data_IF_700462459032
#
_entry.id   IF_700462459032
#
_cell.length_a   1.000
_cell.length_b   1.000
_cell.length_c   1.000
_cell.angle_alpha   90.00
_cell.angle_beta   90.00
_cell.angle_gamma   90.00
#
_symmetry.space_group_name_H-M   'P 1'
#
loop_
_entity.id
_entity.type
_entity.pdbx_description
1 polymer ?
#
# COMPACT_ATOMS: atom_id res chain seq x y z
N UNK A 1 -5.38 -26.26 -81.28
CA UNK A 1 -5.49 -24.76 -81.60
C UNK A 1 -6.78 -24.54 -80.26
N UNK A 2 -6.25 -24.50 -78.86
CA UNK A 2 -5.99 -23.54 -78.24
C UNK A 2 -6.59 -22.35 -77.84
N UNK A 3 -7.38 -22.21 -77.34
CA UNK A 3 -7.07 -21.21 -76.27
C UNK A 3 -8.29 -20.95 -75.46
N UNK A 4 -8.33 -21.95 -73.95
CA UNK A 4 -7.73 -21.54 -72.38
C UNK A 4 -7.90 -19.83 -72.33
N UNK A 5 -8.95 -19.77 -72.08
CA UNK A 5 -9.64 -17.83 -71.24
C UNK A 5 -8.96 -18.48 -69.70
N UNK A 6 -8.38 -17.27 -68.94
CA UNK A 6 -8.07 -17.33 -67.73
C UNK A 6 -9.30 -17.21 -66.89
N UNK A 7 -9.61 -17.76 -66.08
CA UNK A 7 -10.42 -17.61 -64.61
C UNK A 7 -9.37 -15.88 -63.94
N UNK A 8 -10.18 -14.43 -64.01
CA UNK A 8 -9.92 -13.71 -63.05
C UNK A 8 -10.20 -13.81 -61.70
N UNK A 9 -9.09 -13.94 -61.10
CA UNK A 9 -8.39 -14.49 -59.74
C UNK A 9 -8.74 -12.89 -59.11
N UNK A 10 -9.71 -12.35 -58.78
CA UNK A 10 -10.02 -11.07 -58.05
C UNK A 10 -9.11 -11.66 -56.64
N UNK A 11 -7.69 -10.85 -56.75
CA UNK A 11 -7.42 -11.21 -55.24
C UNK A 11 -7.97 -9.55 -54.84
N UNK A 12 -8.73 -9.98 -53.41
CA UNK A 12 -8.82 -9.05 -52.42
C UNK A 12 -7.93 -8.51 -51.78
N UNK A 13 -7.49 -7.27 -52.27
CA UNK A 13 -6.17 -6.70 -51.18
C UNK A 13 -7.12 -6.26 -50.38
N UNK A 14 -6.39 -6.92 -49.21
CA UNK A 14 -6.48 -6.45 -48.00
C UNK A 14 -6.34 -4.89 -47.81
N UNK A 15 -7.36 -4.31 -47.46
CA UNK A 15 -7.16 -2.88 -46.64
C UNK A 15 -7.06 -3.38 -45.43
N UNK A 16 -5.65 -3.03 -44.99
CA UNK A 16 -5.01 -3.24 -43.59
C UNK A 16 -5.18 -1.68 -43.53
N UNK A 17 -6.41 -1.52 -42.56
CA UNK A 17 -7.09 -0.20 -41.63
C UNK A 17 -5.43 0.20 -41.09
N UNK A 18 -5.39 1.39 -41.53
CA UNK A 18 -4.07 1.74 -40.72
C UNK A 18 -4.17 2.99 -40.41
N UNK A 19 -5.21 2.88 -39.82
CA UNK A 19 -6.25 4.10 -39.03
C UNK A 19 -6.19 4.12 -37.66
N UNK A 20 -6.16 2.59 -37.33
CA UNK A 20 -6.15 1.87 -35.70
C UNK A 20 -5.24 1.72 -34.73
N UNK A 21 -3.74 2.56 -35.10
CA UNK A 21 -2.22 2.60 -34.38
C UNK A 21 -2.44 4.09 -33.38
N UNK A 22 -3.64 4.69 -34.08
CA UNK A 22 -3.48 5.85 -33.55
C UNK A 22 -4.63 6.36 -31.85
N UNK A 23 -5.09 5.48 -31.54
CA UNK A 23 -5.80 5.41 -30.65
C UNK A 23 -5.49 5.16 -28.94
N UNK A 24 -4.40 4.87 -28.65
CA UNK A 24 -4.04 4.27 -27.62
C UNK A 24 -2.64 4.28 -27.22
N UNK A 25 -1.89 5.08 -27.70
CA UNK A 25 -0.64 5.80 -26.91
C UNK A 25 -0.76 7.15 -26.04
N UNK A 26 -0.72 6.92 -24.94
CA UNK A 26 -0.54 7.43 -23.84
C UNK A 26 1.26 7.45 -24.20
N UNK A 27 1.69 8.55 -24.68
CA UNK A 27 2.88 8.63 -25.47
C UNK A 27 3.87 8.47 -24.00
N UNK A 28 4.91 7.77 -24.41
CA UNK A 28 6.09 7.20 -23.01
C UNK A 28 6.49 8.62 -22.61
N UNK A 29 6.42 9.75 -23.30
CA UNK A 29 6.97 11.16 -22.47
C UNK A 29 6.29 11.75 -21.40
N UNK A 30 4.84 11.02 -21.18
CA UNK A 30 4.24 11.73 -19.81
C UNK A 30 4.58 10.76 -18.85
N UNK A 31 5.63 9.86 -18.48
CA UNK A 31 5.84 8.94 -17.39
C UNK A 31 6.91 10.33 -16.97
N UNK A 32 6.61 9.75 -15.40
CA UNK A 32 7.86 10.60 -14.53
C UNK A 32 9.27 10.51 -14.72
N UNK A 33 9.66 11.44 -15.58
CA UNK A 33 11.64 11.48 -15.87
C UNK A 33 11.87 11.01 -17.21
N UNK A 34 10.89 10.42 -17.85
CA UNK A 34 11.22 10.18 -19.03
C UNK A 34 11.46 10.99 -20.16
N UNK A 35 12.67 11.18 -20.86
CA UNK A 35 13.20 11.62 -21.97
C UNK A 35 13.03 11.76 -23.04
N UNK A 36 12.89 12.31 -24.11
CA UNK A 36 12.67 12.13 -25.43
C UNK A 36 13.88 10.82 -25.82
N UNK A 37 15.26 11.12 -25.66
CA UNK A 37 15.75 10.05 -25.91
C UNK A 37 15.95 9.09 -25.18
N UNK A 38 15.22 9.02 -23.71
CA UNK A 38 14.74 7.67 -23.19
C UNK A 38 14.02 6.91 -23.64
N UNK A 39 13.05 7.22 -24.17
CA UNK A 39 12.04 7.55 -25.07
C UNK A 39 11.95 7.00 -26.61
N UNK A 40 13.15 7.09 -27.18
CA UNK A 40 13.55 6.56 -28.29
C UNK A 40 14.16 5.40 -27.97
N UNK A 41 15.12 4.72 -26.95
CA UNK A 41 15.92 3.93 -26.62
C UNK A 41 14.92 2.43 -26.33
N UNK A 42 14.03 3.02 -25.46
CA UNK A 42 12.83 2.14 -25.21
C UNK A 42 11.91 1.64 -26.58
N UNK A 43 11.43 2.35 -27.20
CA UNK A 43 11.45 2.24 -28.84
C UNK A 43 11.84 1.61 -29.51
N UNK A 44 13.35 1.82 -29.44
CA UNK A 44 14.24 0.62 -30.22
C UNK A 44 14.42 -0.75 -29.68
N UNK A 45 13.96 -0.97 -28.48
CA UNK A 45 14.28 -2.09 -27.25
C UNK A 45 12.84 -2.94 -27.55
N UNK A 46 11.92 -2.17 -28.32
CA UNK A 46 10.66 -2.66 -28.65
C UNK A 46 9.22 -2.60 -27.65
N UNK A 47 9.54 -1.32 -26.43
CA UNK A 47 9.40 -1.02 -25.69
C UNK A 47 8.08 0.16 -26.06
N UNK A 48 6.81 0.10 -27.17
CA UNK A 48 6.48 0.73 -27.84
C UNK A 48 5.06 1.73 -27.06
N UNK A 49 4.62 0.56 -25.97
CA UNK A 49 3.09 1.31 -25.17
C UNK A 49 3.64 1.50 -23.94
N UNK A 50 2.85 1.59 -23.01
CA UNK A 50 2.46 1.72 -21.54
C UNK A 50 2.73 0.34 -20.98
N UNK A 51 1.96 -0.64 -22.06
CA UNK A 51 1.44 -1.88 -21.56
C UNK A 51 2.99 -2.53 -21.92
N UNK A 52 3.89 -2.06 -22.72
CA UNK A 52 5.26 -3.13 -23.18
C UNK A 52 5.90 -2.65 -21.63
N UNK A 53 5.74 -1.51 -21.52
CA UNK A 53 7.10 -1.19 -19.91
C UNK A 53 6.28 -1.95 -18.00
N UNK A 54 4.61 -2.28 -18.82
CA UNK A 54 4.24 -3.22 -17.55
C UNK A 54 4.85 -4.23 -17.43
N UNK A 55 4.99 -4.90 -18.77
CA UNK A 55 5.08 -6.45 -19.05
C UNK A 55 6.59 -6.09 -18.75
N UNK A 56 7.50 -5.57 -19.48
CA UNK A 56 8.85 -5.84 -18.99
C UNK A 56 9.86 -5.77 -17.57
N UNK A 57 10.80 -6.72 -17.06
CA UNK A 57 11.17 -6.75 -15.74
C UNK A 57 12.20 -5.56 -15.38
N UNK A 58 12.31 -5.23 -14.41
CA UNK A 58 13.34 -3.89 -13.97
C UNK A 58 14.39 -4.02 -14.58
N UNK A 59 14.59 -5.19 -14.37
CA UNK A 59 16.61 -5.28 -14.73
C UNK A 59 16.64 -5.31 -16.57
N UNK A 60 15.42 -5.84 -17.43
CA UNK A 60 15.29 -5.29 -18.78
C UNK A 60 15.36 -4.11 -18.86
N UNK A 61 14.84 -3.12 -18.31
CA UNK A 61 14.64 -1.67 -18.38
C UNK A 61 16.00 -1.16 -18.24
N UNK A 62 16.90 -1.85 -16.73
CA UNK A 62 18.24 -1.23 -16.67
C UNK A 62 19.13 -1.76 -17.58
N UNK A 63 18.96 -2.37 -18.66
CA UNK A 63 20.30 -2.89 -19.65
C UNK A 63 19.96 -1.88 -20.69
N UNK A 64 18.91 -1.50 -20.52
CA UNK A 64 18.85 0.03 -21.70
C UNK A 64 19.62 1.12 -22.01
N UNK A 65 20.57 1.85 -22.81
CA UNK A 65 21.50 2.86 -22.56
C UNK A 65 20.63 4.08 -22.26
N UNK A 66 21.19 4.79 -20.99
CA UNK A 66 20.11 6.00 -20.66
C UNK A 66 19.59 5.54 -19.56
N UNK A 67 19.15 4.59 -19.24
CA UNK A 67 17.81 4.29 -18.02
C UNK A 67 19.04 3.69 -16.67
N UNK A 68 18.99 4.62 -16.05
CA UNK A 68 19.41 4.01 -14.73
C UNK A 68 18.24 2.82 -14.06
N UNK A 69 19.11 2.73 -12.94
CA UNK A 69 18.59 1.81 -11.74
C UNK A 69 17.12 2.51 -11.16
N UNK A 70 17.32 3.58 -11.04
CA UNK A 70 16.59 4.69 -10.23
C UNK A 70 15.35 5.31 -11.28
N UNK A 71 15.63 5.02 -12.25
CA UNK A 71 14.70 5.60 -13.29
C UNK A 71 14.04 4.43 -13.53
N UNK A 72 14.28 3.28 -13.72
CA UNK A 72 13.49 1.95 -14.33
C UNK A 72 13.18 2.15 -12.96
N UNK A 73 12.98 1.59 -11.63
CA UNK A 73 12.04 1.97 -10.62
C UNK A 73 11.36 2.82 -10.61
N UNK A 74 11.37 4.31 -10.49
CA UNK A 74 10.54 5.23 -11.13
C UNK A 74 9.21 4.98 -12.32
N UNK A 75 9.81 4.59 -13.87
CA UNK A 75 9.23 3.92 -14.55
C UNK A 75 7.96 2.85 -14.34
N UNK A 76 8.57 2.06 -13.54
CA UNK A 76 8.18 0.65 -12.98
C UNK A 76 6.52 1.08 -12.10
N UNK A 77 7.02 2.29 -11.08
CA UNK A 77 6.07 2.57 -9.79
C UNK A 77 4.72 3.30 -10.92
N UNK A 78 5.17 4.26 -11.50
CA UNK A 78 4.43 4.69 -12.29
C UNK A 78 3.37 4.04 -13.40
N UNK A 79 3.55 3.24 -13.90
CA UNK A 79 2.79 2.52 -15.01
C UNK A 79 2.45 1.07 -14.10
N UNK A 80 3.45 0.52 -13.10
CA UNK A 80 2.59 -0.37 -12.28
C UNK A 80 1.49 -0.13 -11.08
N UNK A 81 0.87 0.83 -11.02
CA UNK A 81 0.01 1.25 -10.01
C UNK A 81 -1.75 1.58 -10.91
N UNK A 82 -1.99 -0.11 -10.77
CA UNK A 82 -3.20 -0.32 -10.92
C UNK A 82 -3.68 -1.68 -11.46
N UNK A 83 -3.58 -2.16 -9.61
CA UNK A 83 -4.20 -3.60 -9.63
C UNK A 83 -5.57 -3.12 -7.91
N UNK A 84 -6.54 -3.42 -8.71
CA UNK A 84 -8.02 -3.32 -7.93
C UNK A 84 -9.03 -3.85 -8.60
N UNK A 85 -9.22 -4.72 -9.07
CA UNK A 85 -10.33 -5.81 -9.79
C UNK A 85 -10.61 -6.74 -8.91
N UNK A 86 -11.11 -7.23 -7.88
CA UNK A 86 -11.52 -8.30 -6.90
C UNK A 86 -12.35 -8.71 -7.80
N UNK A 87 -12.68 -9.94 -8.67
CA UNK A 87 -13.47 -11.07 -8.72
C UNK A 87 -12.57 -12.01 -9.69
N UNK A 88 -12.34 -12.95 -9.01
CA UNK A 88 -12.84 -14.60 -9.38
C UNK A 88 -12.04 -16.11 -8.11
N UNK A 89 -13.18 -15.93 -7.51
CA UNK A 89 -13.24 -17.39 -7.06
C UNK A 89 -13.27 -18.35 -8.61
N UNK A 90 -12.60 -19.39 -8.51
CA UNK A 90 -12.65 -20.69 -9.21
C UNK A 90 -11.85 -21.51 -8.82
N UNK A 91 -12.27 -23.06 -8.04
CA UNK A 91 -11.54 -24.30 -7.76
C UNK A 91 -10.84 -24.39 -9.02
N UNK A 92 -9.42 -24.44 -8.94
CA UNK A 92 -7.81 -25.37 -9.68
C UNK A 92 -7.23 -26.85 -8.60
N UNK A 93 -8.34 -27.94 -8.75
CA UNK A 93 -7.68 -29.27 -7.87
C UNK A 93 -5.81 -28.44 -7.85
N UNK A 94 -5.38 -29.56 -6.42
CA UNK A 94 -3.95 -29.10 -6.17
C UNK A 94 -3.02 -30.47 -6.86
N UNK A 95 -2.53 -30.21 -7.15
CA UNK A 95 -0.78 -31.25 -8.04
C UNK A 95 0.42 -30.78 -6.96
N UNK A 96 0.41 -31.43 -5.94
CA UNK A 96 1.72 -31.17 -5.01
C UNK A 96 2.87 -31.32 -6.24
N UNK A 97 4.48 -30.92 -5.16
CA UNK A 97 5.88 -30.83 -6.00
C UNK A 97 5.86 -29.04 -6.58
N UNK A 98 6.26 -28.60 -5.53
CA UNK A 98 7.99 -28.50 -5.03
C UNK A 98 8.03 -27.40 -3.87
N UNK A 99 8.42 -27.35 -3.05
CA UNK A 99 8.98 -26.93 -1.97
C UNK A 99 9.92 -27.58 -1.44
N UNK A 100 11.44 -26.90 -1.11
CA UNK A 100 11.93 -26.86 -0.02
C UNK A 100 12.19 -25.60 1.19
N UNK A 101 12.01 -25.99 2.21
CA UNK A 101 12.04 -25.27 3.24
C UNK A 101 13.61 -24.19 3.52
N UNK A 102 13.53 -23.01 4.24
CA UNK A 102 14.56 -22.42 4.87
C UNK A 102 15.11 -23.77 5.85
N UNK A 103 16.43 -23.77 5.80
CA UNK A 103 17.22 -23.45 6.99
C UNK A 103 18.80 -23.05 7.45
N UNK A 104 18.81 -22.32 8.42
CA UNK A 104 20.05 -22.00 8.53
C UNK A 104 21.30 -20.41 8.34
N UNK A 105 21.15 -19.79 8.93
CA UNK A 105 21.97 -18.43 8.98
C UNK A 105 23.31 -19.08 10.62
N UNK A 106 24.13 -19.26 10.54
CA UNK A 106 25.19 -19.18 11.62
C UNK A 106 26.51 -19.48 10.67
N UNK A 107 27.31 -19.26 11.09
CA UNK A 107 28.83 -19.64 10.68
C UNK A 107 29.74 -18.63 9.73
N UNK A 108 30.19 -17.52 10.07
CA UNK A 108 31.12 -16.63 9.93
C UNK A 108 32.52 -18.10 9.84
N UNK A 109 33.28 -17.48 8.60
CA UNK A 109 34.79 -16.87 8.99
C UNK A 109 35.63 -16.89 7.67
N UNK A 110 36.20 -16.28 6.81
CA UNK A 110 37.13 -16.12 6.48
C UNK A 110 37.47 -16.53 4.69
N UNK A 111 37.57 -15.29 3.90
CA UNK A 111 38.94 -15.09 2.89
C UNK A 111 38.75 -13.55 2.13
N UNK A 112 39.21 -12.86 2.54
CA UNK A 112 40.10 -11.64 1.22
C UNK A 112 40.35 -10.67 2.27
N UNK A 113 41.98 -10.93 2.66
CA UNK A 113 43.11 -9.37 2.82
C UNK A 113 43.78 -9.40 1.47
N UNK A 114 43.96 -8.20 1.16
CA UNK A 114 45.00 -8.02 0.13
C UNK A 114 44.54 -6.65 -0.47
N UNK A 115 45.09 -5.46 -0.29
CA UNK A 115 45.49 -4.46 -0.99
C UNK A 115 46.04 -3.00 -0.26
N UNK A 116 47.32 -3.23 0.33
CA UNK A 116 48.00 -2.36 1.00
C UNK A 116 48.33 -1.46 -0.01
N UNK A 117 48.02 -0.20 -0.67
CA UNK A 117 48.69 0.91 -1.15
C UNK A 117 49.36 1.68 0.05
N UNK A 118 50.64 1.91 0.16
CA UNK A 118 51.21 3.47 0.66
C UNK A 118 51.12 4.55 -0.34
N UNK A 119 49.70 5.33 -0.36
CA UNK A 119 50.76 6.68 -0.04
C UNK A 119 51.36 7.58 1.19
N UNK A 120 52.49 7.75 0.64
CA UNK A 120 53.04 8.97 1.89
C UNK A 120 52.33 10.00 1.53
N UNK A 121 51.35 10.15 1.92
CA UNK A 121 50.37 11.75 2.21
C UNK A 121 51.67 12.54 3.24
N UNK A 122 52.42 12.88 3.01
CA UNK A 122 53.22 14.18 3.40
C UNK A 122 52.34 15.28 3.55
N UNK A 123 51.96 14.89 5.10
CA UNK A 123 50.50 15.81 5.97
C UNK A 123 51.03 16.91 5.76
N UNK A 124 50.52 18.17 6.11
CA UNK A 124 50.47 19.41 5.98
C UNK A 124 51.94 19.89 7.24
N UNK A 125 52.77 20.32 6.56
CA UNK A 125 54.27 20.76 7.14
C UNK A 125 54.11 22.15 8.05
N UNK A 126 53.33 23.17 7.46
CA UNK A 126 52.62 24.25 7.57
C UNK A 126 51.47 24.12 8.46
N UNK A 127 50.93 25.38 9.09
CA UNK A 127 49.55 25.22 9.90
C UNK A 127 48.91 26.22 8.84
N UNK A 128 49.20 26.97 7.86
CA UNK A 128 48.67 27.34 6.78
C UNK A 128 48.27 26.61 5.75
N UNK A 129 48.87 24.94 5.85
CA UNK A 129 48.74 24.09 4.73
C UNK A 129 47.48 23.27 5.33
N UNK A 130 46.69 24.04 6.18
CA UNK A 130 45.58 22.93 6.93
C UNK A 130 44.66 23.54 6.10
N UNK A 131 43.75 22.21 5.59
CA UNK A 131 42.22 22.97 5.22
C UNK A 131 41.67 24.27 5.63
N UNK A 132 41.50 25.23 5.25
CA UNK A 132 41.13 26.62 5.88
C UNK A 132 40.79 27.33 6.60
N UNK A 133 42.49 27.27 6.68
CA UNK A 133 43.22 27.94 7.73
C UNK A 133 43.68 29.33 7.08
N UNK A 134 43.58 30.04 7.31
CA UNK A 134 44.42 31.59 6.84
C UNK A 134 45.78 31.82 7.05
N UNK A 135 46.56 32.91 7.21
CA UNK A 135 47.25 33.31 7.66
C UNK A 135 46.66 34.34 8.94
N UNK A 136 45.87 34.76 8.89
CA UNK A 136 45.52 35.34 10.57
C UNK A 136 44.80 34.13 11.40
N UNK A 137 44.16 32.96 10.95
CA UNK A 137 43.97 32.00 11.85
C UNK A 137 45.00 31.47 12.18
N UNK A 138 45.83 31.16 11.12
CA UNK A 138 47.20 30.45 11.56
C UNK A 138 47.84 31.63 12.67
N UNK A 139 47.91 32.84 12.93
CA UNK A 139 48.20 33.61 13.82
C UNK A 139 47.88 33.60 14.97
N UNK A 140 46.40 33.25 14.64
CA UNK A 140 45.61 33.15 16.37
C UNK A 140 46.22 31.69 16.88
N UNK A 141 46.41 31.25 16.56
CA UNK A 141 46.72 29.25 16.60
C UNK A 141 48.15 29.52 17.44
N UNK A 142 49.07 30.53 16.63
CA UNK A 142 50.27 30.18 17.21
C UNK A 142 50.27 31.44 18.64
N UNK A 143 49.21 32.11 18.88
CA UNK A 143 49.40 32.96 19.67
C UNK A 143 48.68 32.72 21.01
N UNK A 144 47.82 31.15 20.37
CA UNK A 144 47.39 30.67 21.28
C UNK A 144 48.14 29.51 22.02
N UNK A 145 49.76 29.13 21.71
CA UNK A 145 50.22 28.39 21.45
C UNK A 145 50.92 27.16 21.02
N UNK A 146 49.72 27.08 19.79
CA UNK A 146 49.69 26.19 18.85
C UNK A 146 50.77 26.22 17.98
N UNK A 147 52.47 25.75 17.90
CA UNK A 147 52.76 26.59 17.08
C UNK A 147 53.50 25.83 16.00
N UNK A 148 53.36 24.41 15.91
CA UNK A 148 53.46 23.46 14.84
C UNK A 148 52.09 22.56 14.81
N UNK A 149 52.08 22.04 13.40
CA UNK A 149 50.74 21.13 13.42
C UNK A 149 50.87 20.11 14.34
N UNK A 150 51.80 19.31 14.78
CA UNK A 150 51.87 18.83 16.08
C UNK A 150 50.67 18.75 17.69
N UNK A 151 50.96 20.23 17.71
CA UNK A 151 50.54 21.08 18.96
C UNK A 151 49.26 20.88 18.68
N UNK A 152 48.98 20.91 17.15
CA UNK A 152 47.10 21.28 17.03
C UNK A 152 46.79 19.57 17.12
N UNK A 153 47.44 18.40 16.38
CA UNK A 153 47.29 17.34 16.55
C UNK A 153 46.46 16.75 17.60
N UNK A 154 47.56 17.45 18.93
CA UNK A 154 47.78 16.97 20.07
C UNK A 154 46.26 18.00 21.07
N UNK A 155 45.22 18.29 20.53
CA UNK A 155 44.71 19.52 21.01
C UNK A 155 43.56 19.33 20.87
N UNK A 156 42.55 19.50 22.01
CA UNK A 156 41.35 18.68 21.73
C UNK A 156 40.08 20.17 20.55
N UNK A 157 38.82 19.41 20.21
CA UNK A 157 38.64 20.45 19.16
C UNK A 157 37.94 21.26 20.16
N UNK A 158 37.78 20.99 21.27
CA UNK A 158 37.28 22.37 22.02
C UNK A 158 38.10 23.39 22.14
N UNK A 159 39.28 22.92 22.52
CA UNK A 159 40.90 23.94 23.03
C UNK A 159 41.06 24.49 21.83
N UNK A 160 41.03 24.18 20.55
CA UNK A 160 40.76 24.69 19.18
C UNK A 160 39.50 25.49 18.67
N UNK A 161 38.72 25.09 19.36
CA UNK A 161 37.37 26.03 19.63
C UNK A 161 37.49 27.41 20.12
N UNK A 162 38.26 27.41 21.35
CA UNK A 162 38.77 28.47 22.35
C UNK A 162 39.00 29.14 21.72
N UNK A 163 39.97 29.48 20.32
CA UNK A 163 40.64 30.07 19.93
C UNK A 163 40.03 31.34 19.23
N UNK A 164 40.60 32.44 19.08
CA UNK A 164 40.10 33.62 18.56
C UNK A 164 39.61 33.31 17.20
N UNK A 165 38.16 33.03 16.54
CA UNK A 165 38.14 33.16 15.03
C UNK A 165 38.15 31.73 15.01
N UNK A 166 38.44 30.66 15.69
CA UNK A 166 38.31 29.49 15.47
C UNK A 166 37.13 28.67 15.79
N UNK A 167 35.59 28.63 15.23
CA UNK A 167 34.22 27.97 15.86
C UNK A 167 34.83 26.71 15.99
N UNK A 168 33.71 26.01 16.50
CA UNK A 168 33.52 24.42 16.04
C UNK A 168 33.70 23.71 15.21
N UNK A 169 33.04 24.28 14.01
CA UNK A 169 32.91 23.99 12.78
C UNK A 169 34.13 24.12 11.75
N UNK A 170 34.86 24.84 12.42
CA UNK A 170 36.37 25.11 12.14
C UNK A 170 37.21 24.39 12.48
N UNK A 171 37.37 23.73 13.72
CA UNK A 171 38.00 22.91 14.84
C UNK A 171 37.65 21.90 14.52
N UNK A 172 36.44 21.56 13.71
CA UNK A 172 36.23 20.37 13.64
C UNK A 172 37.11 19.83 12.28
N UNK A 173 37.19 20.33 11.28
CA UNK A 173 38.07 20.43 9.63
C UNK A 173 39.79 20.28 10.03
N UNK A 174 39.72 21.45 10.67
CA UNK A 174 41.38 21.59 11.03
C UNK A 174 41.79 20.08 11.52
N UNK A 175 40.83 19.42 12.75
CA UNK A 175 41.31 17.79 13.36
C UNK A 175 41.20 17.11 12.70
N UNK A 176 40.27 16.81 11.26
CA UNK A 176 39.92 16.09 10.72
C UNK A 176 41.00 16.11 9.54
N UNK A 177 41.59 17.10 9.25
CA UNK A 177 43.21 16.83 8.49
C UNK A 177 44.41 17.09 8.73
N UNK A 178 44.07 17.31 9.81
CA UNK A 178 45.31 16.94 10.79
C UNK A 178 45.57 15.49 11.11
N UNK A 179 44.65 14.36 10.91
CA UNK A 179 44.03 13.70 11.20
C UNK A 179 44.29 13.01 12.86
N UNK A 180 43.01 13.01 13.07
CA UNK A 180 42.87 12.72 14.85
C UNK A 180 41.82 11.30 14.61
N UNK A 181 42.60 10.25 14.67
CA UNK A 181 41.96 8.88 14.97
C UNK A 181 42.16 8.55 16.36
N UNK A 182 41.76 9.47 16.94
CA UNK A 182 41.50 9.54 19.25
C UNK A 182 40.45 9.78 19.84
N UNK A 183 39.46 8.87 19.53
CA UNK A 183 38.39 8.77 20.59
C UNK A 183 38.61 7.75 21.47
N UNK A 184 39.59 8.86 22.40
CA UNK A 184 39.61 7.83 23.65
C UNK A 184 38.74 8.31 24.76
N UNK A 185 38.08 7.00 25.87
CA UNK A 185 37.07 7.22 26.16
C UNK A 185 37.60 7.86 27.46
N UNK A 186 36.59 8.02 28.44
CA UNK A 186 36.27 8.75 29.85
C UNK A 186 35.67 10.09 29.76
N UNK A 187 34.83 9.94 29.85
CA UNK A 187 34.18 11.13 31.02
C UNK A 187 33.00 10.55 31.91
N UNK A 188 33.71 10.07 33.13
CA UNK A 188 32.87 9.79 34.23
C UNK A 188 31.87 10.75 34.51
N UNK A 189 30.15 10.54 33.42
CA UNK A 189 29.29 10.83 34.59
C UNK A 189 28.88 10.00 35.25
N UNK A 190 28.58 10.39 36.93
CA UNK A 190 27.27 9.07 37.49
C UNK A 190 26.14 9.63 37.12
N UNK A 191 25.64 9.11 35.63
CA UNK A 191 24.56 9.01 35.63
C UNK A 191 24.21 7.59 36.19
N UNK A 192 23.03 7.57 37.81
CA UNK A 192 22.30 6.62 37.75
C UNK A 192 21.67 5.83 36.72
N UNK A 193 22.43 4.79 36.14
CA UNK A 193 21.45 4.27 34.97
C UNK A 193 20.76 2.97 35.75
N UNK A 194 19.08 4.49 35.42
CA UNK A 194 18.09 3.53 35.66
C UNK A 194 18.00 2.72 34.42
N UNK A 195 18.35 1.57 34.85
CA UNK A 195 17.81 0.50 33.67
C UNK A 195 17.01 0.56 32.52
N UNK A 196 17.32 0.10 31.61
CA UNK A 196 16.53 0.36 30.45
C UNK A 196 15.21 -0.19 30.80
N UNK A 197 13.76 0.09 30.69
CA UNK A 197 12.66 -0.78 30.92
C UNK A 197 13.15 -1.64 29.84
N UNK A 198 12.59 -3.21 30.81
CA UNK A 198 12.83 -4.25 29.75
C UNK A 198 11.72 -4.50 28.82
N UNK A 199 12.42 -4.78 27.81
CA UNK A 199 11.36 -4.69 26.82
C UNK A 199 9.90 -5.48 26.84
N UNK A 200 9.00 -4.77 26.86
CA UNK A 200 7.66 -4.73 27.23
C UNK A 200 7.32 -6.55 26.42
N UNK A 201 7.17 -7.78 27.16
CA UNK A 201 7.10 -8.39 26.66
C UNK A 201 6.27 -8.47 25.46
N UNK A 202 6.37 -9.51 24.73
CA UNK A 202 5.49 -9.63 23.12
C UNK A 202 4.13 -9.95 23.83
N UNK A 203 3.50 -9.57 24.54
CA UNK A 203 2.03 -9.73 24.66
C UNK A 203 1.31 -10.15 23.38
N UNK A 204 0.71 -11.35 23.27
CA UNK A 204 -0.20 -11.27 22.27
C UNK A 204 -1.53 -10.29 22.24
N UNK A 205 -1.65 -9.54 21.41
CA UNK A 205 -2.80 -8.49 21.07
C UNK A 205 -3.93 -9.40 20.15
N UNK A 206 -5.28 -9.08 20.18
CA UNK A 206 -5.83 -9.68 19.71
C UNK A 206 -6.96 -8.89 19.21
N UNK A 207 -7.43 -8.67 18.09
CA UNK A 207 -8.76 -7.67 17.68
C UNK A 207 -9.83 -8.13 18.17
N UNK A 208 -10.22 -7.19 18.65
CA UNK A 208 -11.78 -7.37 19.35
C UNK A 208 -12.60 -6.11 19.09
N UNK A 209 -13.79 -6.55 18.70
CA UNK A 209 -14.92 -5.36 18.43
C UNK A 209 -15.56 -4.33 19.54
N UNK A 210 -15.99 -3.09 19.46
CA UNK A 210 -16.48 -2.92 20.33
C UNK A 210 -17.85 -2.76 21.20
N UNK A 211 -18.17 -2.83 21.85
CA UNK A 211 -19.88 -3.30 22.13
C UNK A 211 -20.13 -3.76 22.36
N UNK A 212 -22.04 -4.08 22.69
CA UNK A 212 -22.23 -5.86 22.95
C UNK A 212 -22.65 -6.06 21.83
N UNK A 213 -21.87 -6.71 20.87
CA UNK A 213 -21.86 -7.83 19.45
C UNK A 213 -22.72 -8.82 19.71
N UNK A 214 -22.45 -9.34 21.06
CA UNK A 214 -23.34 -10.78 21.62
C UNK A 214 -24.90 -10.81 21.47
N UNK A 215 -24.94 -9.08 21.45
CA UNK A 215 -26.75 -9.23 21.75
C UNK A 215 -27.84 -9.52 21.15
N UNK A 216 -28.75 -10.22 21.44
CA UNK A 216 -29.90 -10.65 20.73
C UNK A 216 -31.17 -9.93 21.59
N UNK A 217 -32.28 -9.80 20.66
CA UNK A 217 -33.31 -9.10 20.56
C UNK A 217 -34.43 -10.40 21.38
N UNK A 218 -35.46 -9.47 22.28
CA UNK A 218 -36.17 -10.02 22.62
C UNK A 218 -37.28 -10.08 21.75
N UNK A 219 -37.45 -11.19 20.50
CA UNK A 219 -38.82 -11.55 19.65
C UNK A 219 -39.80 -12.24 20.48
N UNK A 220 -40.96 -11.85 20.29
CA UNK A 220 -42.31 -12.75 20.22
C UNK A 220 -41.97 -14.00 19.72
N UNK A 221 -42.83 -14.92 20.25
CA UNK A 221 -42.96 -16.53 19.27
C UNK A 221 -43.08 -16.48 17.91
N UNK A 222 -44.23 -15.54 17.62
CA UNK A 222 -44.52 -15.06 15.86
C UNK A 222 -43.57 -14.65 14.95
N UNK A 223 -42.73 -13.74 16.14
CA UNK A 223 -41.59 -12.81 14.85
C UNK A 223 -40.64 -13.73 15.12
N UNK A 224 -40.11 -15.01 15.80
CA UNK A 224 -39.39 -15.50 15.86
C UNK A 224 -39.59 -16.79 15.31
N UNK A 225 -40.69 -17.15 14.73
CA UNK A 225 -41.07 -18.27 13.66
C UNK A 225 -40.94 -17.70 12.57
N UNK A 226 -41.64 -16.22 12.51
CA UNK A 226 -41.98 -15.86 11.38
C UNK A 226 -39.98 -15.63 10.24
N UNK A 227 -39.84 -14.91 11.39
CA UNK A 227 -37.91 -14.77 10.69
C UNK A 227 -36.99 -16.32 10.60
N UNK A 228 -37.39 -17.35 10.88
CA UNK A 228 -37.01 -18.30 10.74
C UNK A 228 -37.60 -18.96 9.45
N UNK A 229 -39.28 -18.90 8.85
CA UNK A 229 -39.80 -18.85 8.18
C UNK A 229 -38.56 -18.11 6.83
N UNK A 230 -38.67 -16.42 7.05
CA UNK A 230 -38.02 -16.16 5.90
C UNK A 230 -36.17 -16.28 5.96
N UNK A 231 -35.51 -16.70 6.51
CA UNK A 231 -34.34 -17.76 6.50
C UNK A 231 -34.07 -18.77 5.58
N UNK A 232 -35.30 -19.48 5.90
CA UNK A 232 -35.54 -20.84 5.20
C UNK A 232 -35.90 -20.76 3.30
N UNK A 233 -36.72 -19.51 3.50
CA UNK A 233 -37.29 -19.51 1.99
C UNK A 233 -36.87 -18.10 1.61
N UNK A 234 -35.26 -18.75 0.41
CA UNK A 234 -34.66 -17.90 -0.38
C UNK A 234 -35.39 -17.77 -1.41
N UNK A 235 -35.07 -15.99 -1.68
CA UNK A 235 -35.61 -15.91 -2.93
C UNK A 235 -34.84 -16.12 -4.07
N UNK A 236 -35.46 -16.01 -5.25
CA UNK A 236 -34.45 -15.54 -6.42
C UNK A 236 -33.58 -14.41 -6.22
N UNK A 237 -32.18 -15.00 -7.01
CA UNK A 237 -31.61 -13.62 -6.98
C UNK A 237 -32.24 -11.95 -7.93
N UNK A 238 -33.47 -12.48 -8.75
CA UNK A 238 -33.56 -11.13 -9.54
C UNK A 238 -32.51 -10.51 -10.25
N UNK A 239 -31.65 -11.26 -10.73
CA UNK A 239 -30.98 -10.57 -11.54
C UNK A 239 -31.70 -9.81 -13.10
N UNK A 240 -31.26 -9.08 -13.60
CA UNK A 240 -31.48 -8.69 -14.95
C UNK A 240 -31.13 -9.91 -16.36
N UNK A 241 -32.40 -10.14 -16.64
CA UNK A 241 -32.13 -11.46 -18.03
C UNK A 241 -31.06 -10.86 -18.67
N UNK A 242 -30.49 -12.06 -19.18
CA UNK A 242 -29.08 -12.26 -19.80
C UNK A 242 -28.01 -10.96 -19.65
N UNK A 243 -28.00 -11.24 -18.19
CA UNK A 243 -26.63 -10.21 -17.71
C UNK A 243 -25.37 -10.79 -17.67
N UNK A 244 -25.38 -12.19 -17.16
CA UNK A 244 -24.63 -12.99 -17.55
C UNK A 244 -24.10 -13.37 -19.03
N UNK A 245 -24.26 -12.83 -20.56
CA UNK A 245 -24.14 -12.73 -21.11
C UNK A 245 -23.35 -12.06 -21.80
N UNK A 246 -23.49 -10.74 -21.87
CA UNK A 246 -22.98 -9.31 -22.03
C UNK A 246 -22.57 -7.94 -20.94
N UNK A 247 -21.39 -8.19 -20.78
CA UNK A 247 -20.65 -7.14 -19.31
C UNK A 247 -21.43 -6.02 -19.45
N UNK A 248 -21.91 -5.55 -20.49
CA UNK A 248 -22.63 -3.84 -20.45
C UNK A 248 -23.83 -4.10 -20.26
N UNK A 249 -24.48 -5.19 -20.09
CA UNK A 249 -25.52 -5.39 -19.13
C UNK A 249 -25.60 -5.74 -17.85
N UNK A 250 -25.71 -4.46 -16.52
CA UNK A 250 -25.60 -4.88 -15.43
C UNK A 250 -26.94 -6.15 -14.70
N UNK A 251 -26.53 -6.70 -13.31
CA UNK A 251 -27.27 -7.61 -12.40
C UNK A 251 -28.28 -6.14 -12.48
N UNK A 252 -28.64 -5.64 -12.01
CA UNK A 252 -30.12 -4.50 -11.70
C UNK A 252 -31.11 -4.93 -12.45
N UNK A 253 -31.75 -5.18 -11.69
CA UNK A 253 -33.52 -5.84 -12.34
C UNK A 253 -33.52 -4.83 -13.17
N UNK A 254 -34.64 -5.52 -14.30
CA UNK A 254 -35.26 -4.71 -15.66
C UNK A 254 -36.62 -5.40 -16.16
N UNK A 255 -37.39 -5.32 -15.78
CA UNK A 255 -38.39 -5.86 -16.16
C UNK A 255 -38.30 -6.34 -17.88
N UNK A 256 -38.67 -7.78 -18.23
CA UNK A 256 -38.31 -8.14 -19.44
C UNK A 256 -39.21 -7.64 -20.19
N UNK A 257 -39.03 -6.79 -21.43
CA UNK A 257 -40.05 -6.34 -22.53
C UNK A 257 -40.36 -6.96 -23.77
N UNK A 258 -39.38 -7.82 -24.49
CA UNK A 258 -39.12 -8.23 -25.59
C UNK A 258 -40.29 -9.15 -25.67
N UNK A 259 -41.22 -9.40 -26.72
CA UNK A 259 -42.36 -9.64 -27.07
C UNK A 259 -41.82 -11.35 -27.20
N UNK A 260 -40.93 -11.93 -27.40
CA UNK A 260 -40.47 -13.26 -27.89
C UNK A 260 -39.61 -13.40 -26.65
N UNK A 261 -38.85 -12.37 -25.56
CA UNK A 261 -38.16 -13.20 -24.23
C UNK A 261 -38.79 -14.13 -23.22
N UNK A 262 -37.94 -14.84 -23.09
CA UNK A 262 -38.32 -16.48 -22.76
C UNK A 262 -38.61 -16.22 -21.19
N UNK A 263 -38.04 -15.55 -20.56
CA UNK A 263 -38.31 -15.12 -19.20
C UNK A 263 -39.28 -14.03 -19.21
N UNK A 264 -40.06 -13.20 -19.92
CA UNK A 264 -41.05 -12.58 -19.76
C UNK A 264 -42.40 -13.33 -19.96
N UNK A 265 -42.27 -14.72 -21.13
CA UNK A 265 -43.12 -15.86 -21.40
C UNK A 265 -43.24 -17.01 -19.95
N UNK A 266 -42.68 -16.62 -18.61
CA UNK A 266 -42.34 -17.20 -17.58
C UNK A 266 -41.75 -18.98 -18.04
N UNK A 267 -41.27 -18.58 -19.29
CA UNK A 267 -40.53 -20.63 -19.29
C UNK A 267 -39.44 -20.92 -18.25
N UNK A 268 -39.64 -22.16 -17.67
CA UNK A 268 -38.76 -22.51 -16.35
C UNK A 268 -37.64 -22.31 -17.01
N UNK A 269 -36.26 -22.42 -16.11
CA UNK A 269 -34.81 -21.69 -16.33
C UNK A 269 -34.65 -20.76 -16.67
N UNK A 270 -35.04 -19.97 -17.05
CA UNK A 270 -34.89 -18.49 -17.04
C UNK A 270 -35.37 -17.29 -16.26
N UNK A 271 -35.06 -17.68 -15.09
CA UNK A 271 -35.11 -16.67 -13.42
C UNK A 271 -37.12 -16.58 -13.69
N UNK A 272 -37.07 -16.41 -12.26
CA UNK A 272 -38.71 -16.14 -12.25
C UNK A 272 -38.26 -14.71 -12.16
N UNK A 273 -39.67 -13.72 -12.54
CA UNK A 273 -39.95 -12.49 -12.60
C UNK A 273 -40.11 -12.03 -11.46
N UNK A 274 -40.00 -10.69 -11.20
CA UNK A 274 -40.57 -9.77 -10.25
C UNK A 274 -41.84 -10.09 -10.16
N UNK A 275 -42.48 -10.12 -8.78
CA UNK A 275 -43.67 -10.33 -8.27
C UNK A 275 -44.21 -10.25 -7.00
N UNK A 276 -45.79 -10.24 -6.71
CA UNK A 276 -45.90 -9.52 -5.12
C UNK A 276 -46.38 -11.05 -4.21
N UNK A 277 -45.90 -11.68 -5.35
CA UNK A 277 -46.03 -13.16 -4.08
C UNK A 277 -45.05 -13.62 -3.82
N UNK A 278 -43.28 -12.79 -3.80
CA UNK A 278 -41.75 -12.97 -2.89
C UNK A 278 -41.85 -11.81 -2.22
N UNK A 279 -43.28 -11.33 -1.47
CA UNK A 279 -42.81 -10.03 -0.70
C UNK A 279 -42.65 -11.43 0.79
N UNK A 280 -42.06 -10.50 1.59
CA UNK A 280 -41.58 -11.96 2.97
C UNK A 280 -42.82 -11.19 3.72
N UNK A 281 -43.03 -11.73 4.73
CA UNK A 281 -43.74 -11.55 5.78
C UNK A 281 -43.80 -10.00 6.63
N UNK A 282 -45.18 -9.24 6.92
CA UNK A 282 -44.98 -8.10 7.33
C UNK A 282 -44.23 -7.82 8.17
N UNK A 283 -44.42 -8.46 9.18
CA UNK A 283 -43.79 -8.36 10.45
C UNK A 283 -42.26 -8.37 10.69
N UNK A 284 -41.43 -9.06 9.99
CA UNK A 284 -40.02 -9.24 9.78
C UNK A 284 -39.49 -9.35 8.31
N UNK A 285 -40.02 -8.05 7.94
CA UNK A 285 -39.76 -7.22 6.95
C UNK A 285 -38.79 -6.19 7.27
N UNK A 286 -37.38 -6.46 6.34
CA UNK A 286 -37.07 -5.23 6.77
C UNK A 286 -35.17 -5.48 7.58
N UNK A 287 -36.15 -6.47 8.69
CA UNK A 287 -35.73 -6.92 10.13
C UNK A 287 -33.86 -7.34 9.62
N UNK A 288 -33.13 -7.14 10.88
CA UNK A 288 -31.66 -7.94 10.35
C UNK A 288 -31.63 -8.96 10.25
N UNK A 289 -30.55 -10.12 10.04
CA UNK A 289 -30.53 -11.35 10.26
C UNK A 289 -30.77 -11.57 11.34
N UNK A 290 -29.94 -11.13 12.22
CA UNK A 290 -30.13 -11.54 13.92
C UNK A 290 -32.01 -10.79 14.37
N UNK A 291 -32.91 -10.66 14.05
CA UNK A 291 -33.96 -9.75 14.53
C UNK A 291 -34.06 -8.68 14.54
N UNK A 292 -33.39 -8.09 14.75
CA UNK A 292 -33.20 -6.27 15.00
C UNK A 292 -33.93 -5.80 13.87
N UNK A 293 -34.67 -4.56 14.76
CA UNK A 293 -34.66 -3.69 13.87
C UNK A 293 -34.00 -2.36 13.48
N UNK A 294 -32.94 -1.91 12.39
CA UNK A 294 -31.94 -1.46 12.13
C UNK A 294 -32.23 0.05 12.41
N UNK A 295 -31.57 0.96 13.18
CA UNK A 295 -31.90 2.24 13.20
C UNK A 295 -30.52 2.79 12.27
N UNK A 296 -30.04 3.73 11.30
CA UNK A 296 -29.51 4.40 11.20
C UNK A 296 -29.14 5.84 12.08
N UNK A 297 -27.68 5.78 12.36
CA UNK A 297 -27.45 6.84 13.22
C UNK A 297 -26.32 7.47 12.71
N UNK A 298 -25.96 8.64 13.06
CA UNK A 298 -24.82 9.66 12.35
C UNK A 298 -24.52 10.36 13.54
N UNK A 299 -24.92 10.73 14.94
CA UNK A 299 -24.59 11.14 15.88
C UNK A 299 -24.94 10.53 17.32
N UNK A 300 -24.20 11.21 18.34
CA UNK A 300 -25.00 10.27 19.62
C UNK A 300 -26.28 10.81 20.05
N UNK A 301 -26.96 11.81 19.80
CA UNK A 301 -28.16 12.66 19.74
C UNK A 301 -29.20 11.28 18.96
N UNK A 302 -28.71 11.00 17.92
CA UNK A 302 -29.71 10.13 17.32
C UNK A 302 -30.11 8.91 18.17
N UNK A 303 -29.07 8.75 18.95
CA UNK A 303 -29.29 7.79 20.08
C UNK A 303 -30.60 7.81 21.36
N UNK A 304 -30.37 8.88 21.28
CA UNK A 304 -31.88 9.35 22.10
C UNK A 304 -33.06 8.69 21.79
N UNK A 305 -34.22 7.83 22.60
CA UNK A 305 -35.10 7.12 22.20
C UNK A 305 -35.07 5.88 21.65
N UNK A 306 -33.92 5.37 20.64
CA UNK A 306 -33.23 3.82 20.73
C UNK A 306 -34.24 2.88 21.91
N UNK A 307 -34.50 2.08 21.27
CA UNK A 307 -35.08 0.62 22.64
C UNK A 307 -33.73 -0.54 21.93
N UNK A 308 -32.98 -0.72 22.86
CA UNK A 308 -31.86 -1.60 23.02
C UNK A 308 -32.31 -3.07 22.54
N UNK A 309 -33.42 -3.10 23.41
CA UNK A 309 -33.83 -5.02 23.38
C UNK A 309 -34.54 -5.25 22.03
N UNK A 310 -35.00 -3.80 21.29
CA UNK A 310 -35.97 -4.55 19.92
C UNK A 310 -34.75 -3.67 18.91
N UNK A 311 -34.16 -2.94 18.73
CA UNK A 311 -33.84 -2.08 18.13
C UNK A 311 -32.14 -2.42 18.03
N UNK A 312 -31.44 -2.39 17.04
CA UNK A 312 -29.90 -2.46 17.05
C UNK A 312 -29.30 -0.69 16.01
N UNK A 313 -28.33 -0.38 16.35
CA UNK A 313 -27.83 0.65 15.53
C UNK A 313 -27.00 0.49 14.31
N UNK A 314 -26.79 0.93 13.05
CA UNK A 314 -25.84 1.36 12.07
C UNK A 314 -25.17 2.37 11.91
N UNK A 315 -23.94 2.35 12.17
CA UNK A 315 -23.25 3.97 12.02
C UNK A 315 -23.39 4.26 10.73
N UNK A 316 -23.82 5.44 10.25
CA UNK A 316 -23.72 5.86 9.18
C UNK A 316 -21.83 5.42 8.67
N UNK A 317 -21.66 5.07 7.10
CA UNK A 317 -20.03 5.38 6.81
C UNK A 317 -19.44 6.58 6.95
N UNK A 318 -20.15 7.52 6.95
CA UNK A 318 -19.38 9.13 6.88
C UNK A 318 -19.29 9.60 8.02
N UNK A 319 -19.63 9.10 9.18
CA UNK A 319 -19.13 9.30 10.24
C UNK A 319 -17.75 9.11 10.45
N UNK A 320 -16.54 9.83 11.01
CA UNK A 320 -15.50 9.37 11.44
C UNK A 320 -15.26 8.94 12.57
N UNK A 321 -14.29 8.38 12.81
CA UNK A 321 -13.37 7.51 13.67
C UNK A 321 -13.33 7.97 15.25
N UNK A 322 -13.38 9.66 15.39
CA UNK A 322 -13.40 10.00 16.78
C UNK A 322 -15.33 10.49 17.08
N UNK A 323 -15.93 10.83 16.30
CA UNK A 323 -17.79 10.72 16.70
C UNK A 323 -18.05 9.20 16.52
N UNK A 324 -17.58 8.61 15.98
CA UNK A 324 -17.37 6.96 15.92
C UNK A 324 -17.61 6.17 17.51
N UNK A 325 -16.26 6.61 17.97
CA UNK A 325 -15.82 6.33 19.25
C UNK A 325 -16.54 7.04 20.47
N UNK A 326 -17.40 8.11 20.29
CA UNK A 326 -18.17 8.67 21.58
C UNK A 326 -19.83 7.94 21.20
N UNK A 327 -20.53 7.40 20.45
CA UNK A 327 -21.00 6.91 19.45
C UNK A 327 -21.03 5.48 20.49
N UNK A 328 -20.53 4.60 20.27
CA UNK A 328 -20.17 3.37 20.54
C UNK A 328 -19.81 3.45 21.84
N UNK A 329 -19.44 3.80 22.56
CA UNK A 329 -19.35 4.17 23.57
C UNK A 329 -20.51 4.55 24.51
N UNK A 330 -21.64 5.68 24.24
CA UNK A 330 -22.67 6.01 24.11
C UNK A 330 -24.24 4.82 23.86
N UNK A 331 -23.46 4.19 22.85
CA UNK A 331 -24.29 3.19 23.06
C UNK A 331 -24.94 1.60 23.81
N UNK A 332 -23.08 1.53 23.96
CA UNK A 332 -22.85 0.17 25.17
C UNK A 332 -23.17 0.88 26.22
N UNK A 333 -23.41 2.08 26.78
CA UNK A 333 -23.87 2.50 28.20
C UNK A 333 -25.08 2.51 28.18
N UNK A 334 -26.16 2.50 26.62
CA UNK A 334 -27.30 2.32 26.82
C UNK A 334 -28.03 1.12 26.63
N UNK A 335 -27.14 0.25 26.43
CA UNK A 335 -26.97 -1.18 26.27
C UNK A 335 -27.46 -1.74 24.93
N UNK A 336 -27.33 -0.59 23.94
CA UNK A 336 -27.64 -0.94 22.58
C UNK A 336 -26.51 -1.46 21.46
N UNK A 337 -27.03 -2.17 20.79
CA UNK A 337 -25.93 -3.12 19.80
C UNK A 337 -25.57 -2.17 19.06
N UNK A 338 -24.33 -1.98 18.20
CA UNK A 338 -23.65 -1.31 17.01
C UNK A 338 -23.65 -2.66 15.83
N UNK A 339 -24.27 -2.43 15.19
CA UNK A 339 -23.94 -3.78 13.94
C UNK A 339 -22.51 -3.71 13.16
N UNK A 340 -22.14 -2.64 13.04
CA UNK A 340 -20.59 -1.87 12.48
C UNK A 340 -19.82 -1.94 13.51
N UNK A 341 -19.42 -1.95 14.37
CA UNK A 341 -18.27 -1.65 15.65
C UNK A 341 -16.73 -1.50 15.21
N UNK A 342 -15.81 -0.86 15.73
CA UNK A 342 -15.09 -0.64 14.97
C UNK A 342 -14.17 -1.87 16.04
N UNK A 343 -13.16 -2.52 15.65
CA UNK A 343 -11.89 -3.22 16.85
C UNK A 343 -10.92 -2.53 16.87
N UNK A 344 -10.24 -3.03 17.80
CA UNK A 344 -9.67 -2.29 18.81
C UNK A 344 -8.13 -3.74 18.96
N UNK A 345 -7.25 -3.68 19.06
CA UNK A 345 -6.06 -4.11 19.74
C UNK A 345 -6.35 -4.28 21.52
N UNK A 346 -6.86 -5.70 21.63
CA UNK A 346 -6.60 -6.02 23.05
C UNK A 346 -5.57 -6.54 23.99
N UNK A 347 -4.85 -6.64 24.21
CA UNK A 347 -3.76 -7.75 25.06
C UNK A 347 -4.62 -8.72 25.72
N UNK A 348 -4.04 -9.51 25.19
CA UNK A 348 -4.38 -11.02 25.90
C UNK A 348 -3.44 -11.80 26.72
N UNK A 349 -4.18 -12.39 27.78
CA UNK A 349 -3.08 -12.47 29.01
C UNK A 349 -2.35 -13.62 29.13
#
# INVERSE_FOLDING_TARGET
>A
MAEDEPEDEAVEEADTDESDEEADAESLTEIGGVSEETADALREAGYESVTDLREADQDDLTALEGVSTALAARIKADVGDVDVSEDTDADVEVSDEDAPESESADEAAEAAEAAEEEAEDEGPEDLTDISGVSEDTADALREAGYETVDHVRGASQDQLADVEGIGMALAARIKADVGDVDVSEEVEAEVEEEAPPEPEADVETELQPRGLVEKTPDLGEVKERLLAQRRRQDKPAFNRQDHHKKKRVPTSWRRPRGNLSKQRRGIKGKGDTVEAGFRTPEEVRGLHPSGFEEVYVHNADDLEGVDGDTQAVRIASKVGGRKREAIEESAEDRGIRVLNPTYEEVETE
#
